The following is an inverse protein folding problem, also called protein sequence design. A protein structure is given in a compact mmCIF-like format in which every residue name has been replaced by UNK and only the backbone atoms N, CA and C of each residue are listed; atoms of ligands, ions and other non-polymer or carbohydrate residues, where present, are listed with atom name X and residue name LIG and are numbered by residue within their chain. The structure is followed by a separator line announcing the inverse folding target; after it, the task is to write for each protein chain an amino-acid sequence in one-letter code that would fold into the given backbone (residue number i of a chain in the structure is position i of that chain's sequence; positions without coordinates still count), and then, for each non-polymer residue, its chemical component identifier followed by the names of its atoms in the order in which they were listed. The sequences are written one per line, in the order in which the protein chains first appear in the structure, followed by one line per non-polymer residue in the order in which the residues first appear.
data_IF_518760913292
#
_entry.id   IF_518760913292
#
_cell.length_a   1.000
_cell.length_b   1.000
_cell.length_c   1.000
_cell.angle_alpha   90.00
_cell.angle_beta   90.00
_cell.angle_gamma   90.00
#
_symmetry.space_group_name_H-M   'P 1'
#
loop_
_entity.id
_entity.type
_entity.pdbx_description
1 polymer ?
#
# COMPACT_ATOMS: atom_id res chain seq x y z
N UNK A 1 20.87 -6.80 22.18
CA UNK A 1 21.52 -5.81 21.81
C UNK A 1 22.84 -6.77 20.50
N UNK A 2 21.64 -6.68 19.30
CA UNK A 2 22.36 -7.44 18.16
C UNK A 2 22.02 -6.64 17.20
N UNK A 3 22.21 -5.56 16.96
CA UNK A 3 21.93 -4.57 15.95
C UNK A 3 23.11 -5.75 14.80
N UNK A 4 22.78 -5.79 13.67
CA UNK A 4 22.90 -6.44 12.54
C UNK A 4 22.75 -5.18 11.57
N UNK A 5 23.78 -4.40 11.87
CA UNK A 5 23.72 -3.89 10.13
C UNK A 5 24.50 -4.61 9.04
N UNK A 6 23.46 -5.64 8.66
CA UNK A 6 24.27 -6.51 7.53
C UNK A 6 23.78 -5.33 6.07
N UNK A 7 24.43 -4.76 5.55
CA UNK A 7 24.84 -4.29 4.64
C UNK A 7 23.27 -4.08 3.71
N UNK A 8 22.11 -3.54 4.41
CA UNK A 8 20.92 -3.04 3.68
C UNK A 8 21.44 -1.96 2.27
N UNK A 9 21.00 -2.02 1.12
CA UNK A 9 21.36 -1.16 -0.08
C UNK A 9 20.34 -0.13 -0.10
N UNK A 10 19.10 -0.37 0.92
CA UNK A 10 17.94 0.87 0.93
C UNK A 10 17.80 0.90 2.16
N UNK A 11 19.16 0.63 3.02
CA UNK A 11 18.43 0.98 4.95
C UNK A 11 16.75 0.25 5.10
N UNK A 12 16.08 -0.49 4.22
CA UNK A 12 14.94 -0.76 4.58
C UNK A 12 14.92 -2.38 4.03
N UNK A 13 15.25 -3.10 5.47
CA UNK A 13 15.19 -4.58 5.34
C UNK A 13 13.25 -5.16 5.11
N UNK A 14 13.18 -6.43 5.49
CA UNK A 14 12.26 -7.40 5.85
C UNK A 14 11.34 -6.76 6.53
N UNK A 15 9.62 -6.36 6.47
CA UNK A 15 9.13 -6.30 7.47
C UNK A 15 9.38 -6.37 8.90
N UNK A 16 9.38 -5.83 10.09
CA UNK A 16 9.86 -5.83 10.83
C UNK A 16 10.69 -6.12 11.90
N UNK A 17 11.94 -6.05 10.78
CA UNK A 17 13.52 -6.06 11.12
C UNK A 17 14.75 -5.44 10.62
N UNK A 18 14.71 -3.56 10.28
CA UNK A 18 15.00 -2.80 10.17
C UNK A 18 14.86 -1.29 11.26
N UNK A 19 15.65 -0.42 11.19
CA UNK A 19 16.57 0.60 11.83
C UNK A 19 14.84 1.26 11.46
N UNK A 20 14.55 1.52 10.09
CA UNK A 20 13.69 2.53 9.67
C UNK A 20 12.54 2.08 10.29
N UNK A 21 11.88 0.69 9.82
CA UNK A 21 11.12 -0.44 10.51
C UNK A 21 10.52 0.47 12.00
N UNK A 22 11.30 0.39 12.75
CA UNK A 22 11.15 -0.04 14.18
C UNK A 22 10.88 1.99 14.64
N UNK A 23 11.42 3.14 13.73
CA UNK A 23 11.26 3.97 14.14
C UNK A 23 9.76 4.65 13.37
N UNK A 24 9.37 3.99 12.23
CA UNK A 24 7.93 4.30 11.58
C UNK A 24 7.13 3.79 12.58
N UNK A 25 7.16 2.21 12.85
CA UNK A 25 6.38 1.74 14.13
C UNK A 25 5.98 2.63 15.12
N UNK A 26 7.07 2.86 16.10
CA UNK A 26 6.98 4.08 16.81
C UNK A 26 6.21 5.74 16.71
N UNK A 27 6.62 6.35 15.56
CA UNK A 27 5.56 7.04 14.93
C UNK A 27 4.63 6.58 15.07
N UNK A 28 4.27 5.42 13.92
CA UNK A 28 2.70 5.57 14.02
C UNK A 28 1.69 5.03 15.57
N UNK A 29 2.53 3.90 16.33
CA UNK A 29 2.55 4.34 17.91
C UNK A 29 1.16 5.75 18.62
N UNK A 30 2.65 6.36 18.21
CA UNK A 30 2.68 7.68 18.91
C UNK A 30 1.13 8.29 18.03
N UNK A 31 1.29 8.43 17.08
CA UNK A 31 0.17 9.37 15.91
C UNK A 31 -1.24 8.34 16.53
N UNK A 32 -1.56 7.14 16.77
CA UNK A 32 -2.34 6.48 16.97
C UNK A 32 -3.11 7.44 18.44
N UNK A 33 -2.12 7.42 19.47
CA UNK A 33 -2.17 7.87 20.44
C UNK A 33 -2.38 9.43 20.55
N UNK A 34 -1.67 10.04 19.76
CA UNK A 34 -2.58 11.78 19.42
C UNK A 34 -3.76 11.78 18.94
N UNK A 35 -3.91 10.81 18.07
CA UNK A 35 -5.25 10.86 17.75
C UNK A 35 -6.70 10.48 18.49
N UNK A 36 -6.19 9.61 19.49
CA UNK A 36 -7.24 9.07 20.19
C UNK A 36 -7.46 10.32 21.48
N UNK A 37 -6.08 10.67 21.77
CA UNK A 37 -6.44 12.24 22.79
C UNK A 37 -6.98 12.81 22.46
N UNK A 38 -6.87 13.60 20.94
CA UNK A 38 -7.78 14.45 20.14
C UNK A 38 -9.02 13.93 20.36
N UNK A 39 -9.28 13.06 20.29
CA UNK A 39 -11.22 12.34 20.08
C UNK A 39 -11.38 12.15 21.27
N UNK A 40 -10.73 12.39 22.65
CA UNK A 40 -11.53 12.34 24.24
C UNK A 40 -10.96 10.96 24.67
N UNK A 41 -9.40 10.30 24.42
CA UNK A 41 -8.84 9.20 24.79
C UNK A 41 -8.84 9.59 26.31
N UNK A 42 -8.81 9.22 27.39
CA UNK A 42 -8.31 9.60 28.54
C UNK A 42 -7.04 9.06 29.24
N UNK A 43 -6.58 8.13 27.61
CA UNK A 43 -5.15 8.02 28.60
C UNK A 43 -5.23 6.82 28.85
N UNK A 44 -3.77 5.67 29.17
CA UNK A 44 -4.04 4.18 29.47
C UNK A 44 -3.88 4.65 30.81
N UNK A 45 -4.90 3.43 31.24
CA UNK A 45 -4.55 3.10 32.90
C UNK A 45 -3.29 2.71 33.43
N UNK A 46 -2.95 3.00 34.60
CA UNK A 46 -1.55 2.53 34.97
C UNK A 46 -1.12 1.00 34.86
N UNK A 47 -0.13 0.56 34.30
CA UNK A 47 0.33 -0.59 33.78
C UNK A 47 -0.24 -1.16 32.83
N UNK A 48 -0.86 -0.76 32.00
CA UNK A 48 -1.16 -0.82 30.41
C UNK A 48 -0.29 -0.25 29.26
N UNK A 49 -0.62 -0.75 28.69
CA UNK A 49 0.18 -0.83 27.09
C UNK A 49 -1.04 0.77 26.51
N UNK A 50 -0.16 1.61 26.20
CA UNK A 50 -0.64 3.09 25.90
C UNK A 50 -1.34 2.55 24.62
N UNK A 51 -0.80 2.45 23.55
CA UNK A 51 -1.12 2.09 22.39
C UNK A 51 -2.18 1.11 21.64
N UNK A 52 -1.94 0.17 22.98
CA UNK A 52 -3.44 -1.15 22.63
C UNK A 52 -4.52 -0.47 23.38
N UNK A 53 -3.90 0.49 24.40
CA UNK A 53 -5.80 1.10 25.26
C UNK A 53 -5.96 2.42 23.63
N UNK A 54 -5.07 2.82 23.32
CA UNK A 54 -5.75 4.13 22.13
C UNK A 54 -6.19 3.26 21.19
N UNK A 55 -5.81 2.05 21.03
CA UNK A 55 -6.24 0.96 19.72
C UNK A 55 -8.24 1.07 20.27
N UNK A 56 -8.34 0.35 21.29
CA UNK A 56 -9.03 -0.49 21.87
C UNK A 56 -9.97 1.16 22.10
N UNK A 57 -9.79 2.52 22.46
CA UNK A 57 -10.71 3.36 22.95
C UNK A 57 -11.35 3.34 21.00
N UNK A 58 -10.66 3.74 20.61
CA UNK A 58 -10.65 4.61 18.64
C UNK A 58 -11.78 2.91 18.33
N UNK A 59 -11.69 1.66 18.27
CA UNK A 59 -12.19 0.70 18.28
C UNK A 59 -13.21 0.60 18.53
N UNK A 60 -13.56 1.28 19.65
CA UNK A 60 -14.92 1.19 20.50
C UNK A 60 -15.94 2.75 20.37
N UNK A 61 -15.08 3.74 20.23
CA UNK A 61 -16.29 4.78 19.75
C UNK A 61 -16.27 5.28 18.32
N UNK A 62 -15.12 4.61 17.29
CA UNK A 62 -15.67 4.45 15.66
C UNK A 62 -15.73 3.11 15.12
N UNK A 63 -16.83 2.26 15.57
CA UNK A 63 -17.72 1.40 15.12
C UNK A 63 -17.53 1.21 13.66
N UNK A 64 -17.11 0.55 12.79
CA UNK A 64 -17.63 -0.09 11.33
C UNK A 64 -18.56 -1.21 11.34
N UNK A 65 -19.56 -1.25 10.23
CA UNK A 65 -20.27 -2.59 10.23
C UNK A 65 -19.24 -3.49 9.12
N UNK A 66 -18.18 -2.81 8.92
CA UNK A 66 -17.59 -4.10 7.80
C UNK A 66 -16.58 -4.97 8.32
N UNK A 67 -16.19 -4.88 9.18
CA UNK A 67 -15.19 -5.11 10.26
C UNK A 67 -14.96 -6.75 10.74
N UNK A 68 -15.19 -7.54 9.54
CA UNK A 68 -14.95 -9.19 9.82
C UNK A 68 -13.98 -9.68 9.84
N UNK A 69 -13.82 -10.24 11.14
CA UNK A 69 -12.57 -10.84 11.36
C UNK A 69 -11.81 -12.09 10.60
N UNK A 70 -13.11 -12.98 10.41
CA UNK A 70 -13.07 -14.46 9.77
C UNK A 70 -13.85 -14.96 9.07
N UNK A 71 -13.70 -15.54 7.87
CA UNK A 71 -14.48 -16.15 7.23
C UNK A 71 -15.84 -16.95 8.21
N UNK A 72 -15.60 -17.06 8.79
CA UNK A 72 -17.06 -18.21 9.77
C UNK A 72 -18.09 -16.65 10.16
N UNK A 73 -17.27 -15.49 10.61
CA UNK A 73 -17.87 -14.35 10.63
C UNK A 73 -18.73 -13.87 9.76
N UNK A 74 -18.37 -14.13 8.49
CA UNK A 74 -19.24 -13.72 6.85
C UNK A 74 -19.79 -15.06 6.47
N UNK A 75 -20.47 -15.99 7.35
CA UNK A 75 -21.26 -16.87 6.77
C UNK A 75 -20.61 -17.60 5.81
N UNK A 76 -19.14 -18.02 5.64
CA UNK A 76 -18.13 -18.10 5.10
C UNK A 76 -18.53 -17.96 3.80
N UNK A 77 -19.16 -16.63 3.38
CA UNK A 77 -19.27 -16.05 1.64
C UNK A 77 -17.67 -15.31 1.72
N UNK A 78 -16.82 -15.25 2.25
CA UNK A 78 -15.94 -14.72 2.01
C UNK A 78 -14.50 -15.64 2.63
N UNK A 79 -13.61 -16.54 1.38
CA UNK A 79 -13.25 -17.94 1.76
C UNK A 79 -11.68 -17.34 2.38
N UNK A 80 -10.91 -18.55 2.96
CA UNK A 80 -9.64 -18.08 3.46
C UNK A 80 -9.40 -16.29 4.07
N UNK A 81 -10.21 -15.66 4.56
CA UNK A 81 -10.11 -14.65 6.09
C UNK A 81 -9.98 -14.99 6.93
N UNK A 82 -8.96 -13.85 7.85
CA UNK A 82 -8.55 -14.50 8.89
C UNK A 82 -8.28 -13.31 9.45
N UNK A 83 -7.68 -12.78 11.09
CA UNK A 83 -6.87 -11.45 11.86
C UNK A 83 -6.03 -10.96 10.44
N UNK A 84 -4.98 -11.96 10.18
CA UNK A 84 -3.96 -11.31 9.64
C UNK A 84 -4.54 -11.33 8.15
N UNK A 85 -5.29 -11.04 7.40
CA UNK A 85 -5.49 -10.84 6.23
C UNK A 85 -6.83 -9.76 6.18
N UNK A 86 -7.60 -10.01 7.31
CA UNK A 86 -9.03 -8.85 6.79
C UNK A 86 -8.88 -8.14 6.46
N UNK A 87 -7.99 -6.74 6.97
CA UNK A 87 -8.28 -5.48 6.86
C UNK A 87 -7.43 -5.40 5.01
N UNK A 88 -6.94 -6.75 4.23
CA UNK A 88 -6.73 -6.64 3.21
C UNK A 88 -7.88 -7.18 2.51
N UNK A 89 -8.43 -8.06 2.55
CA UNK A 89 -9.86 -8.50 1.84
C UNK A 89 -10.65 -7.57 1.81
N UNK A 90 -11.02 -6.59 3.24
CA UNK A 90 -12.29 -5.74 3.43
C UNK A 90 -11.90 -4.34 2.58
N UNK A 91 -12.43 -4.51 1.55
CA UNK A 91 -11.81 -3.04 0.92
C UNK A 91 -12.11 -1.69 1.63
N UNK A 92 -13.49 -1.22 2.79
CA UNK A 92 -13.26 -0.77 3.34
C UNK A 92 -12.07 -0.19 4.74
N UNK A 93 -10.95 -1.47 4.56
CA UNK A 93 -9.71 -0.67 5.54
C UNK A 93 -8.71 -0.35 4.10
N UNK A 94 -9.21 0.16 3.20
CA UNK A 94 -7.77 0.62 2.32
C UNK A 94 -7.45 1.82 2.73
N UNK A 95 -6.81 2.32 2.82
CA UNK A 95 -6.15 4.01 3.31
C UNK A 95 -6.26 5.00 1.67
N UNK A 96 -7.30 4.77 0.85
CA UNK A 96 -7.32 5.39 0.18
C UNK A 96 -8.78 5.89 -0.74
N UNK A 97 -8.70 6.06 -1.91
CA UNK A 97 -10.63 6.58 -2.59
C UNK A 97 -11.24 5.80 -2.69
N UNK A 98 -10.72 4.55 -2.72
CA UNK A 98 -11.62 3.47 -3.23
C UNK A 98 -12.00 2.84 -2.16
N UNK A 99 -10.91 2.12 -1.14
CA UNK A 99 -11.59 2.57 0.24
C UNK A 99 -12.67 3.04 1.25
N UNK A 100 -12.38 4.76 0.99
CA UNK A 100 -13.31 4.96 1.19
C UNK A 100 -14.58 5.56 0.68
N UNK A 101 -14.83 5.15 -0.38
CA UNK A 101 -16.11 4.88 -1.61
C UNK A 101 -16.88 3.61 -0.78
N UNK A 102 -15.82 3.09 -0.79
CA UNK A 102 -16.90 1.14 0.41
C UNK A 102 -16.95 1.40 1.24
N UNK A 103 -16.40 1.98 2.66
CA UNK A 103 -16.58 2.32 3.28
C UNK A 103 -17.70 2.83 3.89
N UNK A 104 -18.10 4.02 2.60
CA UNK A 104 -18.94 4.95 3.03
C UNK A 104 -20.64 3.92 2.44
N UNK A 105 -20.32 3.58 1.36
CA UNK A 105 -21.10 2.71 0.64
C UNK A 105 -21.81 1.74 1.46
N UNK A 106 -20.87 1.07 2.20
CA UNK A 106 -21.39 0.07 3.14
C UNK A 106 -22.03 0.24 4.54
N UNK A 107 -21.55 1.56 5.25
CA UNK A 107 -21.87 1.93 6.42
C UNK A 107 -23.75 2.26 6.08
N UNK A 108 -23.51 2.84 5.05
CA UNK A 108 -24.97 3.61 4.57
C UNK A 108 -25.99 2.23 4.12
N UNK A 109 -25.43 1.17 3.82
CA UNK A 109 -26.64 -0.32 3.09
C UNK A 109 -26.64 -1.25 4.46
N UNK A 110 -25.71 -1.02 5.60
CA UNK A 110 -25.55 -2.01 6.10
C UNK A 110 -24.70 -3.49 5.86
N UNK A 111 -23.88 -3.02 4.77
CA UNK A 111 -23.04 -4.59 3.92
C UNK A 111 -22.00 -4.46 4.20
N UNK A 112 -20.98 -5.40 3.95
CA UNK A 112 -19.49 -5.06 3.94
C UNK A 112 -18.85 -5.90 2.73
N UNK A 113 -18.22 -5.31 1.79
CA UNK A 113 -17.43 -5.67 0.54
C UNK A 113 -16.17 -6.29 0.91
N UNK A 114 -16.00 -7.36 0.04
CA UNK A 114 -14.36 -7.97 -0.02
C UNK A 114 -14.11 -7.71 -0.83
N UNK A 115 -12.44 -8.83 -1.34
CA UNK A 115 -12.24 -9.39 -2.87
C UNK A 115 -12.51 -10.24 -2.46
N UNK A 116 -12.71 -11.52 -2.99
CA UNK A 116 -12.31 -12.66 -2.93
C UNK A 116 -11.87 -13.32 -3.96
N UNK A 117 -11.11 -14.04 -4.35
CA UNK A 117 -10.30 -14.87 -5.89
C UNK A 117 -10.86 -14.09 -7.03
N UNK A 118 -10.96 -12.70 -7.02
CA UNK A 118 -10.44 -11.68 -7.90
C UNK A 118 -11.97 -10.91 -7.92
N UNK A 119 -12.78 -10.99 -6.84
CA UNK A 119 -14.31 -10.67 -7.06
C UNK A 119 -14.31 -9.92 -6.03
N UNK A 120 -15.65 -8.96 -6.25
CA UNK A 120 -16.05 -8.70 -4.62
C UNK A 120 -17.19 -9.00 -4.83
N UNK A 121 -16.85 -9.08 -3.35
CA UNK A 121 -18.30 -10.07 -2.27
C UNK A 121 -19.13 -9.01 -1.41
N UNK A 122 -19.97 -9.08 -1.57
CA UNK A 122 -21.01 -8.31 -0.94
C UNK A 122 -21.40 -9.19 0.35
N UNK A 123 -21.49 -9.07 1.51
CA UNK A 123 -21.94 -9.77 2.75
C UNK A 123 -23.02 -8.75 3.36
N UNK A 124 -24.21 -9.06 3.25
CA UNK A 124 -25.51 -8.34 3.99
C UNK A 124 -25.45 -8.36 5.59
N UNK A 125 -25.52 -7.21 5.98
CA UNK A 125 -25.78 -7.45 7.41
C UNK A 125 -24.71 -7.42 7.95
N UNK A 126 -24.20 -6.31 8.60
CA UNK A 126 -22.85 -5.79 9.13
C UNK A 126 -22.06 -6.74 10.57
N UNK A 127 -21.47 -6.65 10.82
CA UNK A 127 -20.24 -6.56 11.60
C UNK A 127 -20.58 -7.05 13.30
N UNK A 128 -21.64 -5.53 13.23
CA UNK A 128 -22.08 -4.90 14.50
C UNK A 128 -23.23 -4.54 14.01
N UNK A 129 -23.99 -5.64 15.05
CA UNK A 129 -25.66 -5.14 14.75
C UNK A 129 -26.61 -3.57 15.44
N UNK A 130 -25.48 -3.13 16.47
CA UNK A 130 -25.73 -2.12 17.22
C UNK A 130 -25.21 -1.05 15.84
N UNK A 131 -24.58 -1.16 15.04
CA UNK A 131 -24.13 -0.36 14.20
C UNK A 131 -25.24 0.86 13.44
N UNK A 132 -25.05 2.27 14.08
CA UNK A 132 -26.32 3.13 12.62
C UNK A 132 -24.78 4.36 12.52
N UNK A 133 -25.41 4.42 10.89
CA UNK A 133 -24.56 5.38 10.72
C UNK A 133 -25.60 7.20 11.01
N UNK A 134 -24.57 7.52 11.31
CA UNK A 134 -24.88 8.87 12.67
C UNK A 134 -25.25 10.54 11.16
N UNK A 135 -26.11 11.19 11.66
CA UNK A 135 -26.78 12.10 10.68
C UNK A 135 -28.03 12.31 10.20
N UNK A 136 -28.89 13.35 10.10
CA UNK A 136 -30.21 13.71 9.79
C UNK A 136 -30.43 14.05 8.62
N UNK A 137 -29.60 14.26 7.25
CA UNK A 137 -28.99 14.53 6.35
C UNK A 137 -28.48 14.05 5.26
N UNK A 138 -28.44 13.45 4.08
CA UNK A 138 -27.29 12.87 3.24
C UNK A 138 -25.99 13.41 3.51
N UNK A 139 -25.96 14.66 3.33
CA UNK A 139 -24.59 15.25 3.78
C UNK A 139 -23.54 15.04 5.25
N UNK A 140 -24.70 15.21 6.09
CA UNK A 140 -24.00 14.49 7.56
C UNK A 140 -24.18 13.42 7.46
N UNK A 141 -24.75 12.39 7.18
CA UNK A 141 -23.95 11.27 6.71
C UNK A 141 -23.00 10.46 6.08
N UNK A 142 -22.79 11.18 5.67
CA UNK A 142 -21.31 11.31 4.37
C UNK A 142 -20.32 11.74 5.13
N UNK A 143 -20.26 12.83 5.65
CA UNK A 143 -19.09 13.36 6.69
C UNK A 143 -18.92 12.58 7.65
N UNK A 144 -20.29 11.86 8.57
CA UNK A 144 -20.23 11.21 9.55
C UNK A 144 -19.63 9.63 9.48
N UNK A 145 -19.57 8.88 8.01
CA UNK A 145 -19.07 8.13 7.44
C UNK A 145 -17.85 8.50 6.98
N UNK A 146 -17.18 9.21 6.70
CA UNK A 146 -15.86 9.95 6.44
C UNK A 146 -15.33 9.76 7.87
N UNK A 147 -15.96 10.33 8.72
CA UNK A 147 -15.01 10.47 10.10
C UNK A 147 -15.01 9.10 11.25
N UNK A 148 -16.18 8.63 11.07
CA UNK A 148 -16.23 6.78 11.12
C UNK A 148 -14.53 5.83 10.74
N UNK A 149 -14.89 5.84 9.47
CA UNK A 149 -13.62 5.39 8.46
C UNK A 149 -12.45 6.09 8.82
N UNK A 150 -12.18 6.94 8.77
CA UNK A 150 -10.65 7.88 9.47
C UNK A 150 -10.39 6.98 10.39
N UNK A 151 -11.39 7.31 11.49
CA UNK A 151 -10.69 7.06 12.70
C UNK A 151 -10.89 5.70 13.12
N UNK A 152 -11.82 4.92 12.31
CA UNK A 152 -11.70 3.05 12.04
C UNK A 152 -10.09 2.62 11.96
N UNK A 153 -9.74 3.60 10.55
CA UNK A 153 -8.35 3.10 9.88
C UNK A 153 -7.50 3.81 10.78
N UNK A 154 -7.30 4.36 11.74
CA UNK A 154 -6.09 5.09 12.73
C UNK A 154 -6.39 4.03 13.91
N UNK A 155 -7.14 3.36 14.11
CA UNK A 155 -7.13 1.96 15.42
C UNK A 155 -6.15 0.83 14.64
N UNK A 156 -7.08 0.43 13.31
CA UNK A 156 -5.91 -0.40 12.53
C UNK A 156 -4.56 -0.48 11.88
N UNK A 157 -4.17 0.93 11.66
CA UNK A 157 -2.81 0.73 11.21
C UNK A 157 -1.71 0.49 12.57
N UNK A 158 -2.00 1.12 13.31
CA UNK A 158 -1.10 0.22 14.14
C UNK A 158 -1.10 -1.55 14.68
N UNK A 159 -2.29 -1.80 14.41
CA UNK A 159 -2.87 -3.21 14.57
C UNK A 159 -3.91 -3.55 15.48
N UNK A 160 -3.83 -4.77 15.53
CA UNK A 160 -5.20 -4.89 16.90
C UNK A 160 -4.55 -4.64 18.52
N UNK A 161 -5.29 -4.19 19.42
CA UNK A 161 -4.93 -3.96 20.76
C UNK A 161 -5.10 -5.45 21.08
N UNK A 162 -5.51 -6.91 20.85
CA UNK A 162 -5.31 -8.03 21.03
C UNK A 162 -4.12 -9.15 20.19
N UNK A 163 -3.68 -7.92 19.46
CA UNK A 163 -2.48 -9.45 18.67
C UNK A 163 -1.02 -9.18 19.47
N UNK A 164 -0.58 -10.48 19.54
CA UNK A 164 0.57 -11.37 19.77
C UNK A 164 1.62 -10.42 19.03
N UNK A 165 2.86 -9.33 19.13
CA UNK A 165 3.76 -8.66 18.55
C UNK A 165 2.77 -7.72 17.72
N UNK A 166 3.21 -6.99 16.36
CA UNK A 166 2.91 -5.77 15.78
C UNK A 166 1.48 -5.94 15.33
N UNK A 167 0.59 -7.35 15.13
CA UNK A 167 -0.47 -7.13 15.00
C UNK A 167 -0.73 -6.93 13.21
N UNK A 168 -1.69 -7.68 12.34
CA UNK A 168 -1.77 -6.50 10.97
C UNK A 168 -2.64 -5.43 11.01
N UNK A 169 -1.47 -4.20 10.41
CA UNK A 169 -1.65 -3.19 10.04
C UNK A 169 -2.96 -2.80 8.93
N UNK A 170 -2.99 -1.71 8.42
CA UNK A 170 -3.72 -1.63 6.67
C UNK A 170 -3.00 -1.77 5.91
N UNK A 171 -3.67 -2.01 4.64
CA UNK A 171 -2.88 -2.24 3.80
C UNK A 171 -2.29 -1.33 2.73
N UNK A 172 -1.08 -0.93 2.41
CA UNK A 172 -0.46 0.06 1.79
C UNK A 172 -1.60 0.69 0.78
N UNK A 173 -1.75 2.11 0.68
CA UNK A 173 -2.82 2.46 -0.48
C UNK A 173 -2.45 1.59 -1.54
N UNK A 174 -3.97 1.35 -2.47
CA UNK A 174 -4.64 0.59 -3.61
C UNK A 174 -3.70 -0.98 -3.25
N UNK A 175 -3.54 -1.13 -2.35
CA UNK A 175 -2.58 -2.70 -2.08
C UNK A 175 -3.40 -3.82 -2.71
N UNK A 176 -4.81 -3.49 -1.98
CA UNK A 176 -6.45 -4.49 -1.84
C UNK A 176 -6.30 -4.94 -3.30
N UNK A 177 -5.81 -3.61 -4.20
CA UNK A 177 -6.59 -4.30 -5.37
C UNK A 177 -5.83 -5.14 -6.59
N UNK A 178 -4.12 -5.01 -5.73
CA UNK A 178 -3.62 -6.32 -6.38
C UNK A 178 -4.30 -8.08 -6.00
N UNK A 179 -5.20 -7.92 -5.21
CA UNK A 179 -5.80 -9.53 -4.65
C UNK A 179 -7.36 -9.50 -6.07
N UNK A 180 -7.35 -8.41 -6.95
CA UNK A 180 -8.01 -8.88 -8.51
C UNK A 180 -7.39 -9.50 -9.21
N UNK A 181 -5.83 -9.66 -8.54
CA UNK A 181 -5.14 -10.62 -10.48
C UNK A 181 -5.04 -12.14 -9.78
N UNK A 182 -6.55 -12.68 -10.33
CA UNK A 182 -6.32 -13.63 -9.98
C UNK A 182 -5.93 -15.02 -11.47
N UNK A 183 -4.70 -14.76 -11.54
CA UNK A 183 -3.89 -15.03 -12.38
C UNK A 183 -2.76 -16.12 -11.81
N UNK A 184 -2.36 -17.25 -13.09
CA UNK A 184 -1.23 -17.66 -12.92
C UNK A 184 -1.34 -18.76 -11.55
N UNK A 185 0.13 -19.41 -11.72
CA UNK A 185 0.07 -20.67 -10.71
C UNK A 185 1.69 -20.67 -10.75
N UNK A 186 2.03 -20.15 -9.43
CA UNK A 186 3.50 -20.07 -9.06
C UNK A 186 3.77 -20.62 -7.44
N UNK A 187 5.12 -21.08 -7.46
CA UNK A 187 5.18 -21.99 -6.94
C UNK A 187 4.86 -23.28 -6.46
N UNK A 188 5.44 -24.06 -5.49
CA UNK A 188 5.05 -25.80 -5.33
C UNK A 188 3.17 -26.01 -5.29
N UNK A 189 2.95 -24.62 -4.58
CA UNK A 189 1.36 -25.09 -4.00
C UNK A 189 0.48 -24.00 -5.20
N UNK A 190 1.37 -23.79 -6.46
CA UNK A 190 0.47 -23.12 -7.27
C UNK A 190 -0.24 -21.83 -6.89
N UNK A 191 -0.17 -21.00 -6.10
CA UNK A 191 -1.17 -19.50 -5.69
C UNK A 191 -1.00 -18.84 -6.84
N UNK A 192 -2.20 -18.40 -6.87
CA UNK A 192 -2.41 -17.27 -7.74
C UNK A 192 -1.38 -15.97 -7.80
N UNK A 193 -1.56 -15.18 -8.16
CA UNK A 193 -0.62 -13.78 -7.65
C UNK A 193 -1.46 -12.65 -6.60
N UNK A 194 -3.70 -13.05 -6.98
CA UNK A 194 -3.94 -12.90 -5.43
C UNK A 194 -3.40 -13.64 -4.64
N UNK A 195 -3.69 -14.91 -4.05
CA UNK A 195 -3.43 -15.49 -3.12
C UNK A 195 -1.42 -15.12 -2.94
N UNK A 196 -0.52 -15.37 -3.55
CA UNK A 196 1.05 -14.68 -3.06
C UNK A 196 1.12 -12.64 -2.21
N UNK A 197 0.18 -12.02 -3.24
CA UNK A 197 0.13 -10.23 -2.42
C UNK A 197 -0.71 -10.45 -0.75
N UNK A 198 -1.47 -11.42 -0.99
CA UNK A 198 -2.20 -11.86 0.32
C UNK A 198 -1.29 -12.22 1.75
N UNK A 199 -0.66 -13.75 0.76
CA UNK A 199 0.57 -14.14 1.88
C UNK A 199 1.44 -13.16 2.19
N UNK A 200 1.99 -12.29 1.14
CA UNK A 200 3.05 -11.04 1.06
C UNK A 200 2.98 -10.18 2.72
N UNK A 201 1.24 -9.41 2.05
CA UNK A 201 0.35 -8.65 3.58
C UNK A 201 0.62 -9.27 4.74
N UNK A 202 0.75 -10.61 4.80
CA UNK A 202 0.49 -11.26 6.10
C UNK A 202 1.49 -11.37 6.81
N UNK A 203 2.98 -11.37 5.93
CA UNK A 203 3.88 -11.19 6.46
C UNK A 203 4.87 -9.83 7.01
N UNK A 204 3.43 -8.93 6.76
CA UNK A 204 3.35 -7.43 7.65
C UNK A 204 3.94 -6.33 6.23
N UNK A 205 3.78 -6.88 5.35
CA UNK A 205 3.84 -5.73 4.28
C UNK A 205 2.90 -4.83 4.07
N UNK A 206 2.65 -4.29 5.08
CA UNK A 206 1.33 -3.26 5.76
C UNK A 206 1.95 -1.97 5.35
N UNK A 207 0.36 -0.70 5.96
CA UNK A 207 1.18 0.52 5.94
C UNK A 207 2.24 0.45 6.59
N UNK A 208 2.55 0.47 7.28
CA UNK A 208 4.05 1.08 8.22
C UNK A 208 5.37 0.75 7.29
N UNK A 209 5.23 -0.77 6.79
CA UNK A 209 6.55 -1.25 6.28
C UNK A 209 6.42 -0.11 4.73
N UNK A 210 4.90 0.28 4.23
CA UNK A 210 5.17 1.10 2.93
C UNK A 210 5.58 2.60 3.55
N UNK A 211 5.50 2.94 4.30
CA UNK A 211 5.95 4.11 5.05
C UNK A 211 7.53 4.03 5.05
N UNK A 212 8.00 3.05 5.62
CA UNK A 212 9.47 2.70 5.64
C UNK A 212 10.11 2.45 4.26
N UNK A 213 9.32 2.21 2.99
CA UNK A 213 9.82 1.53 2.49
C UNK A 213 10.11 3.29 1.27
N UNK A 214 9.22 3.70 1.47
CA UNK A 214 9.02 5.35 1.05
C UNK A 214 9.98 6.20 1.26
N UNK A 215 10.63 5.89 2.40
CA UNK A 215 11.67 7.40 2.91
C UNK A 215 13.04 6.80 1.47
N UNK A 216 13.51 5.84 1.24
CA UNK A 216 14.83 5.67 0.24
C UNK A 216 14.24 6.31 -1.39
N UNK A 217 12.89 6.21 -1.78
CA UNK A 217 12.69 6.87 -3.18
C UNK A 217 12.19 8.09 -3.04
N UNK A 218 11.94 9.01 -1.65
CA UNK A 218 11.80 10.07 -1.27
C UNK A 218 13.19 10.71 -1.17
N UNK A 219 13.80 10.05 -0.23
CA UNK A 219 15.63 10.58 -0.61
C UNK A 219 16.49 10.78 -1.92
N UNK A 220 16.01 9.69 -2.36
CA UNK A 220 15.95 10.04 -3.95
C UNK A 220 15.75 10.86 -5.18
N UNK A 221 14.68 10.73 -4.88
CA UNK A 221 13.96 11.94 -5.58
C UNK A 221 14.36 13.20 -5.25
N UNK A 222 14.59 13.91 -3.78
CA UNK A 222 15.31 15.32 -3.42
C UNK A 222 16.49 15.27 -3.57
N UNK A 223 17.04 14.05 -3.60
CA UNK A 223 18.80 14.79 -4.04
C UNK A 223 19.32 14.53 -5.76
N UNK A 224 18.01 14.09 -6.24
CA UNK A 224 18.15 14.34 -8.10
C UNK A 224 18.03 15.63 -8.38
N UNK A 225 16.62 16.15 -7.37
CA UNK A 225 16.21 17.49 -7.47
C UNK A 225 16.94 18.74 -7.27
N UNK A 226 17.77 18.13 -6.39
CA UNK A 226 19.10 19.43 -5.84
C UNK A 226 20.19 19.42 -6.79
N UNK A 227 20.70 18.12 -7.07
CA UNK A 227 21.60 18.05 -7.98
C UNK A 227 21.40 18.55 -9.40
N UNK A 228 20.16 18.58 -9.68
CA UNK A 228 19.54 19.41 -11.13
C UNK A 228 19.52 20.54 -10.68
N UNK A 229 19.33 21.36 -9.79
CA UNK A 229 19.12 22.44 -9.91
C UNK A 229 20.49 23.23 -9.38
N UNK A 230 21.20 22.58 -9.11
CA UNK A 230 22.55 22.77 -9.08
C UNK A 230 23.51 22.70 -10.19
N UNK A 231 23.26 21.76 -11.35
CA UNK A 231 23.58 21.63 -12.52
C UNK A 231 23.18 23.03 -12.88
N UNK A 232 21.89 23.17 -13.03
CA UNK A 232 21.33 24.25 -13.96
C UNK A 232 21.65 25.46 -13.37
N UNK A 233 21.93 26.12 -12.35
CA UNK A 233 22.46 27.34 -11.59
C UNK A 233 23.91 27.52 -11.72
N UNK A 234 24.69 26.38 -11.73
CA UNK A 234 26.44 26.67 -11.63
C UNK A 234 26.96 26.06 -12.53
N UNK A 235 26.46 25.25 -13.41
CA UNK A 235 27.23 24.65 -14.91
C UNK A 235 26.61 25.36 -16.31
N UNK A 236 25.56 25.66 -16.40
CA UNK A 236 24.61 26.60 -17.20
C UNK A 236 23.88 27.43 -16.72
N UNK A 237 24.99 28.09 -15.89
CA UNK A 237 24.58 29.68 -15.14
C UNK A 237 23.29 30.42 -15.87
N UNK A 238 21.93 29.47 -15.54
CA UNK A 238 20.69 30.03 -15.41
C UNK A 238 20.26 30.85 -14.30
N UNK A 239 19.71 31.84 -14.22
CA UNK A 239 18.78 32.54 -13.34
C UNK A 239 18.34 31.55 -12.44
N UNK A 240 18.15 31.96 -11.25
CA UNK A 240 17.31 31.04 -9.85
C UNK A 240 15.83 30.94 -10.39
N UNK A 241 15.41 31.73 -11.09
CA UNK A 241 13.84 31.05 -11.78
C UNK A 241 14.02 30.17 -12.53
N UNK A 242 14.62 30.04 -13.14
CA UNK A 242 15.00 28.81 -14.45
C UNK A 242 15.43 27.16 -14.50
N UNK A 243 16.07 27.48 -12.80
CA UNK A 243 16.53 26.33 -11.84
C UNK A 243 15.53 25.69 -11.16
N UNK A 244 14.24 25.98 -11.14
CA UNK A 244 13.35 25.34 -10.44
C UNK A 244 12.88 23.91 -10.56
N UNK A 245 13.28 23.02 -10.09
CA UNK A 245 13.04 21.43 -10.39
C UNK A 245 11.09 21.55 -10.58
N UNK A 246 10.92 21.23 -11.73
CA UNK A 246 9.42 20.94 -12.19
C UNK A 246 9.53 19.33 -12.63
N UNK A 247 8.36 18.76 -12.73
CA UNK A 247 7.84 17.21 -13.40
C UNK A 247 7.56 17.66 -15.09
N UNK A 248 7.50 19.15 -15.23
CA UNK A 248 7.81 18.97 -16.88
C UNK A 248 8.47 18.89 -17.63
N UNK A 249 10.14 19.27 -16.90
CA UNK A 249 11.32 19.29 -17.32
C UNK A 249 12.18 17.68 -17.74
N UNK A 250 11.96 17.70 -19.39
CA UNK A 250 12.68 16.16 -19.76
C UNK A 250 13.48 15.62 -18.99
N UNK A 251 14.71 16.87 -18.73
CA UNK A 251 16.11 16.28 -18.64
C UNK A 251 15.84 16.08 -17.16
N UNK A 252 15.44 16.71 -16.12
CA UNK A 252 15.02 16.17 -15.04
C UNK A 252 14.16 14.63 -14.85
N UNK A 253 13.30 14.64 -15.54
CA UNK A 253 12.33 13.84 -15.78
C UNK A 253 13.43 12.58 -15.78
N UNK A 254 14.80 12.38 -16.83
CA UNK A 254 15.39 11.32 -17.24
C UNK A 254 16.18 11.32 -16.46
N UNK A 255 16.93 12.34 -15.70
CA UNK A 255 17.54 11.87 -14.12
C UNK A 255 17.20 11.32 -12.78
N UNK A 256 15.35 11.37 -12.90
CA UNK A 256 14.56 10.56 -11.60
C UNK A 256 14.76 9.38 -12.60
N UNK A 257 14.77 8.94 -13.52
CA UNK A 257 14.61 7.80 -14.19
C UNK A 257 15.33 6.61 -14.29
N UNK A 258 16.89 7.47 -14.68
CA UNK A 258 18.20 6.67 -13.96
C UNK A 258 17.95 6.34 -12.67
N UNK A 259 17.98 7.49 -12.02
CA UNK A 259 18.28 7.22 -10.48
C UNK A 259 16.97 6.16 -9.81
N UNK A 260 16.18 6.37 -10.19
CA UNK A 260 15.13 5.20 -9.95
C UNK A 260 15.24 4.03 -10.33
N UNK A 261 16.08 3.70 -11.69
CA UNK A 261 16.43 2.80 -12.02
C UNK A 261 17.72 1.83 -11.49
N UNK A 262 18.76 2.78 -10.82
CA UNK A 262 19.99 2.23 -10.34
C UNK A 262 19.20 2.03 -8.67
N UNK A 263 18.08 2.27 -8.22
CA UNK A 263 17.73 2.32 -6.77
C UNK A 263 16.83 1.01 -6.87
N UNK A 264 15.89 1.00 -8.03
CA UNK A 264 15.51 -0.46 -8.31
C UNK A 264 16.01 -1.80 -8.83
N UNK A 265 17.10 -1.08 -9.30
CA UNK A 265 18.75 -2.83 -9.55
C UNK A 265 19.00 -2.89 -8.25
N UNK A 266 19.24 -2.08 -7.52
CA UNK A 266 20.00 -2.83 -6.03
C UNK A 266 19.13 -3.09 -5.01
N UNK A 267 17.38 -3.17 -5.19
CA UNK A 267 16.54 -3.34 -4.34
C UNK A 267 16.06 -5.09 -5.29
N UNK A 268 16.30 -4.69 -6.31
CA UNK A 268 16.24 -6.50 -7.27
C UNK A 268 16.76 -7.41 -6.46
N UNK A 269 18.65 -7.11 -6.54
CA UNK A 269 19.52 -7.90 -6.06
C UNK A 269 19.76 -8.08 -4.78
N UNK A 270 19.07 -7.21 -3.69
CA UNK A 270 18.99 -7.49 -2.28
C UNK A 270 17.82 -8.01 -1.94
N UNK A 271 16.57 -7.68 -2.30
CA UNK A 271 15.57 -8.63 -2.49
C UNK A 271 15.64 -10.49 -2.90
N UNK A 272 16.31 -10.53 -3.86
CA UNK A 272 16.68 -12.04 -4.54
C UNK A 272 17.88 -12.75 -3.68
N UNK A 273 18.97 -11.46 -3.18
CA UNK A 273 19.68 -12.66 -2.29
C UNK A 273 19.23 -13.08 -1.18
N UNK A 274 18.54 -12.47 -0.42
CA UNK A 274 17.65 -12.38 0.87
C UNK A 274 16.39 -13.38 0.69
N UNK A 275 15.83 -13.43 -0.20
CA UNK A 275 14.95 -15.00 -0.95
C UNK A 275 15.20 -16.13 -0.86
N UNK A 276 16.52 -16.07 -1.35
CA UNK A 276 17.07 -17.51 -1.66
C UNK A 276 16.00 -17.91 -3.16
N UNK A 277 15.73 -17.41 -4.32
CA UNK A 277 14.44 -17.69 -5.21
C UNK A 277 12.88 -17.82 -4.73
N UNK A 278 12.89 -17.60 -3.37
CA UNK A 278 10.99 -17.89 -2.91
C UNK A 278 10.65 -16.80 -3.02
N UNK A 279 9.44 -16.99 -3.67
CA UNK A 279 8.51 -15.63 -4.54
C UNK A 279 7.96 -14.61 -3.62
N UNK A 280 7.37 -15.14 -2.27
CA UNK A 280 6.47 -14.84 -1.30
C UNK A 280 7.79 -13.92 -0.33
N UNK A 281 9.13 -14.26 -0.49
CA UNK A 281 9.58 -13.40 0.35
C UNK A 281 10.85 -12.75 -0.75
N UNK A 282 11.17 -12.98 -1.45
CA UNK A 282 11.19 -11.80 -2.41
C UNK A 282 10.24 -10.74 -2.90
N UNK A 283 8.71 -10.68 -2.94
CA UNK A 283 7.87 -9.44 -3.09
C UNK A 283 8.11 -8.55 -1.72
N UNK A 284 8.32 -9.57 -0.60
CA UNK A 284 8.33 -9.48 1.18
C UNK A 284 9.46 -7.92 1.09
N UNK A 285 10.31 -8.79 0.62
CA UNK A 285 11.73 -7.88 0.84
C UNK A 285 11.75 -6.63 -0.71
N UNK A 286 11.22 -6.77 -1.22
CA UNK A 286 10.88 -5.67 -2.93
C UNK A 286 10.41 -4.67 -2.20
N UNK A 287 11.16 -2.99 -2.35
CA UNK A 287 10.57 -2.01 -2.29
C UNK A 287 9.34 -1.72 -3.32
N UNK A 288 8.23 -1.89 -2.99
CA UNK A 288 7.16 -1.88 -4.22
C UNK A 288 6.70 -0.51 -4.48
N UNK A 289 7.06 0.89 -3.39
CA UNK A 289 6.86 2.46 -3.48
C UNK A 289 7.98 2.78 -4.75
N UNK A 290 9.54 2.29 -4.59
CA UNK A 290 10.41 2.14 -5.51
C UNK A 290 9.68 1.96 -7.41
N UNK A 291 9.71 0.71 -7.29
CA UNK A 291 9.04 0.26 -8.22
C UNK A 291 7.98 1.16 -9.24
N UNK A 292 6.73 1.34 -8.14
CA UNK A 292 5.63 2.27 -8.94
C UNK A 292 6.29 3.41 -9.45
N UNK A 293 7.33 4.23 -8.84
CA UNK A 293 7.58 5.46 -8.96
C UNK A 293 8.65 5.15 -10.34
N UNK A 294 9.35 4.13 -10.26
CA UNK A 294 9.94 4.22 -11.25
C UNK A 294 9.05 3.42 -12.92
N UNK A 295 8.18 2.69 -12.68
CA UNK A 295 7.48 1.90 -13.76
C UNK A 295 6.86 3.98 -13.92
N UNK A 296 6.14 4.69 -13.12
CA UNK A 296 5.57 5.99 -13.57
C UNK A 296 6.19 6.93 -14.21
N UNK A 297 7.70 6.87 -14.19
CA UNK A 297 8.78 7.40 -14.92
C UNK A 297 8.88 7.32 -16.32
N UNK A 298 9.20 5.08 -16.24
CA UNK A 298 8.74 4.49 -17.51
C UNK A 298 8.11 4.53 -18.39
N UNK A 299 6.72 4.99 -17.74
CA UNK A 299 5.30 5.56 -18.95
C UNK A 299 6.07 6.83 -19.70
N UNK A 300 6.24 7.87 -18.07
CA UNK A 300 5.89 8.99 -18.87
C UNK A 300 7.01 8.95 -19.91
N UNK A 301 8.50 8.19 -19.79
CA UNK A 301 9.69 8.73 -20.90
C UNK A 301 9.27 8.01 -22.11
N UNK A 302 8.78 6.62 -22.00
CA UNK A 302 8.16 6.07 -23.26
C UNK A 302 6.71 7.13 -24.16
N UNK A 303 6.05 7.67 -23.43
CA UNK A 303 4.94 8.44 -23.50
C UNK A 303 6.06 9.99 -24.53
N UNK A 304 7.04 10.25 -23.84
CA UNK A 304 7.41 11.30 -24.70
C UNK A 304 8.50 10.80 -25.71
N UNK A 305 8.98 9.23 -26.22
CA UNK A 305 9.81 8.99 -27.21
C UNK A 305 8.75 8.60 -28.55
N UNK A 306 7.99 8.25 -27.83
CA UNK A 306 6.52 8.06 -29.06
C UNK A 306 6.17 9.55 -29.60
N UNK A 307 5.90 10.42 -29.15
CA UNK A 307 5.59 12.19 -29.54
C UNK A 307 6.49 12.46 -29.81
N UNK A 308 7.53 12.37 -29.49
CA UNK A 308 9.21 12.54 -30.74
C UNK A 308 9.10 11.89 -31.81
N UNK A 309 8.61 10.93 -32.21
CA UNK A 309 8.59 10.22 -33.38
C UNK A 309 10.00 9.23 -33.32
N UNK A 310 10.54 9.01 -32.34
CA UNK A 310 11.62 8.07 -32.04
C UNK A 310 10.88 6.67 -31.98
N UNK A 311 9.85 6.16 -31.83
CA UNK A 311 8.69 5.07 -31.85
C UNK A 311 8.52 4.98 -32.91
N UNK A 312 8.37 3.75 -33.84
CA UNK A 312 7.22 3.87 -34.95
C UNK A 312 5.92 2.45 -34.47
N UNK A 313 4.85 3.42 -33.92
CA UNK A 313 3.74 2.87 -33.44
C UNK A 313 3.05 1.87 -34.16
N UNK A 314 3.17 2.29 -35.51
CA UNK A 314 2.42 1.30 -36.59
C UNK A 314 3.61 0.14 -36.66
N UNK A 315 4.84 -0.05 -36.35
CA UNK A 315 5.08 -1.45 -36.26
C UNK A 315 5.04 -1.87 -35.37
N UNK A 316 4.68 -1.27 -34.24
CA UNK A 316 4.16 -2.14 -32.78
C UNK A 316 2.83 -2.56 -33.11
N UNK A 317 2.00 -2.07 -33.35
CA UNK A 317 0.66 -2.59 -33.60
C UNK A 317 0.99 -3.99 -34.12
N UNK A 318 1.13 -3.38 -35.78
CA UNK A 318 1.24 -4.91 -36.74
C UNK A 318 2.11 -5.55 -35.57
N UNK A 319 2.79 -5.77 -35.20
CA UNK A 319 3.60 -7.22 -34.26
C UNK A 319 2.71 -7.38 -33.32
N UNK A 320 2.14 -6.45 -32.69
CA UNK A 320 1.24 -7.35 -31.39
C UNK A 320 -0.51 -7.68 -32.17
N UNK A 321 -0.68 -7.13 -33.12
CA UNK A 321 -1.47 -8.13 -34.05
C UNK A 321 -1.43 -8.91 -34.17
N UNK A 322 -0.38 -9.29 -35.06
CA UNK A 322 0.65 -11.05 -35.01
C UNK A 322 0.41 -11.89 -34.06
N UNK A 323 1.26 -11.06 -32.92
CA UNK A 323 0.83 -12.13 -31.77
C UNK A 323 -0.54 -12.70 -31.36
N UNK A 324 -1.41 -11.68 -31.29
CA UNK A 324 -2.66 -11.88 -31.37
C UNK A 324 -3.43 -12.81 -31.73
N UNK A 325 -3.11 -12.61 -33.18
CA UNK A 325 -3.68 -13.38 -34.09
C UNK A 325 -2.87 -15.34 -33.85
N UNK A 326 -2.17 -15.27 -33.88
CA UNK A 326 -1.33 -16.58 -33.16
C UNK A 326 -1.66 -16.72 -32.09
N UNK A 327 -1.52 -15.88 -31.11
CA UNK A 327 -2.25 -17.10 -29.79
C UNK A 327 -3.72 -17.42 -30.18
N UNK A 328 -4.79 -16.35 -30.85
CA UNK A 328 -6.08 -16.89 -30.96
C UNK A 328 -6.32 -18.31 -31.86
N UNK A 329 -5.25 -18.42 -32.81
CA UNK A 329 -5.20 -19.72 -34.16
C UNK A 329 -4.56 -20.85 -32.65
N UNK A 330 -3.77 -20.38 -32.04
CA UNK A 330 -3.36 -21.78 -30.63
C UNK A 330 -4.42 -22.23 -29.70
N UNK A 331 -5.24 -21.40 -29.95
CA UNK A 331 -6.73 -21.66 -29.08
C UNK A 331 -7.92 -22.37 -29.68
N UNK A 332 -7.73 -22.49 -30.93
CA UNK A 332 -8.48 -23.30 -31.42
C UNK A 332 -8.19 -24.86 -31.47
#
# INVERSE_FOLDING_TARGET
MSTTTNGEITLVGAPGESFLTDKVDAFTNSSVQKVAKWSGWPGAREGKDSTKSAIAWLERNYPVNYDFGTSSSTGNAVKNMTLKNHHLKSLGHSPDIIGLLFSILDQFNNTASFIDKGHIVVVKGGSNDQFELQGSTLVAKIFAGFCNWFMHLMSDVAGSSGAAGRGSGIPIPFYNLLTFLNVGAFGQDNHSLATIFTKVFEEGYDARHGAATAIPPLVTELLIRVLYTVKRRYYHKFEWKDCVPSASVPELRRMLFVGYGILCTGDAIDAFVKSGGELILFLKNTNLTAWVRFGTLAYKELIALVKQGHIDVEKIDRYIEGEYRDILRNLQ
#
